data_IF_976331749253
#
_entry.id   IF_976331749253
#
_cell.length_a   1.000
_cell.length_b   1.000
_cell.length_c   1.000
_cell.angle_alpha   90.00
_cell.angle_beta   90.00
_cell.angle_gamma   90.00
#
_symmetry.space_group_name_H-M   'P 1'
#
loop_
_entity.id
_entity.type
_entity.pdbx_description
1 polymer ?
#
# COMPACT_ATOMS: atom_id res chain seq x y z
N UNK A 1 19.48 -6.57 -12.66
CA UNK A 1 18.83 -5.85 -11.14
C UNK A 1 17.62 -6.39 -11.44
N UNK A 2 16.93 -7.01 -10.82
CA UNK A 2 15.88 -7.77 -10.74
C UNK A 2 14.90 -6.79 -9.40
N UNK A 3 14.64 -5.48 -9.19
CA UNK A 3 14.25 -5.25 -8.22
C UNK A 3 12.69 -5.83 -7.70
N UNK A 4 13.80 -6.80 -6.84
CA UNK A 4 12.81 -7.90 -6.27
C UNK A 4 11.93 -7.03 -4.31
N UNK A 5 12.10 -5.54 -4.68
CA UNK A 5 11.60 -4.66 -3.62
C UNK A 5 9.87 -4.71 -3.23
N UNK A 6 9.38 -5.56 -2.49
CA UNK A 6 7.74 -5.53 -2.69
C UNK A 6 7.52 -3.97 -2.48
N UNK A 7 6.43 -3.95 -2.88
CA UNK A 7 5.08 -2.64 -2.94
C UNK A 7 4.09 -2.81 -2.25
N UNK A 8 3.63 -1.89 -1.10
CA UNK A 8 2.32 -1.88 -0.88
C UNK A 8 1.17 -1.02 -1.59
N UNK A 9 0.14 -1.83 -2.48
CA UNK A 9 -0.85 -0.90 -2.43
C UNK A 9 -1.77 -0.60 -2.10
N UNK A 10 -2.10 1.03 -1.81
CA UNK A 10 -3.23 1.65 -1.27
C UNK A 10 -4.52 2.39 -1.80
N UNK A 11 -5.37 2.81 -1.34
CA UNK A 11 -6.69 3.55 -1.52
C UNK A 11 -6.16 4.43 -0.47
N UNK A 12 -6.13 5.94 -0.86
CA UNK A 12 -6.49 6.96 -0.10
C UNK A 12 -7.85 7.02 0.90
N UNK A 13 -8.78 6.05 0.23
CA UNK A 13 -9.90 6.60 1.38
C UNK A 13 -9.97 5.20 1.52
N UNK A 14 -9.89 3.85 0.69
CA UNK A 14 -9.93 2.72 1.88
C UNK A 14 -8.84 1.71 2.50
N UNK A 15 -7.87 2.80 2.70
CA UNK A 15 -6.33 2.29 3.33
C UNK A 15 -5.45 1.06 2.01
N UNK A 16 -5.00 0.52 2.91
CA UNK A 16 -4.01 -0.71 2.40
C UNK A 16 -5.09 -1.70 1.47
N UNK A 17 -4.81 -2.03 0.42
CA UNK A 17 -5.53 -2.57 -0.06
C UNK A 17 -5.09 -4.41 -0.39
N UNK A 18 -4.07 -4.75 0.31
CA UNK A 18 -3.10 -6.11 -0.08
C UNK A 18 -1.76 -6.39 0.94
N UNK A 19 -2.05 -7.10 0.89
CA UNK A 19 -0.30 -7.33 1.19
C UNK A 19 1.10 -6.87 0.51
N UNK A 20 2.11 -6.17 0.87
CA UNK A 20 3.14 -6.00 -0.16
C UNK A 20 3.48 -7.76 -1.21
N UNK A 21 3.97 -6.71 -2.61
CA UNK A 21 3.88 -7.53 -3.34
C UNK A 21 4.73 -6.83 -4.38
N UNK A 22 4.76 -7.77 -5.92
CA UNK A 22 6.09 -7.11 -7.17
C UNK A 22 5.06 -5.57 -7.10
N UNK A 23 5.86 -5.27 -7.90
CA UNK A 23 5.19 -3.69 -8.79
C UNK A 23 4.29 -3.75 -9.62
N UNK A 24 4.16 -4.91 -11.07
CA UNK A 24 3.03 -5.55 -11.22
C UNK A 24 1.70 -5.95 -10.68
N UNK A 25 1.59 -6.66 -9.91
CA UNK A 25 0.87 -6.95 -8.99
C UNK A 25 0.11 -6.29 -8.38
N UNK A 26 0.95 -5.04 -7.64
CA UNK A 26 0.45 -3.52 -7.36
C UNK A 26 -0.10 -3.06 -8.24
N UNK A 27 -0.23 -2.61 -9.27
CA UNK A 27 -0.40 -1.55 -10.82
C UNK A 27 -2.01 -2.87 -10.73
N UNK A 28 -1.77 -4.01 -10.88
CA UNK A 28 -3.09 -4.55 -11.40
C UNK A 28 -4.39 -4.27 -9.87
N UNK A 29 -3.87 -4.34 -8.52
CA UNK A 29 -4.78 -4.20 -7.42
C UNK A 29 -5.19 -3.04 -7.78
N UNK A 30 -4.17 -1.74 -8.04
CA UNK A 30 -4.79 -0.79 -8.10
C UNK A 30 -5.69 -0.54 -8.98
N UNK A 31 -5.47 -0.96 -10.56
CA UNK A 31 -6.33 -0.28 -11.99
C UNK A 31 -7.54 -1.28 -11.22
N UNK A 32 -7.69 -2.64 -10.95
CA UNK A 32 -8.69 -3.33 -10.40
C UNK A 32 -9.43 -2.79 -9.47
N UNK A 33 -8.97 -1.46 -8.34
CA UNK A 33 -9.77 -0.91 -7.00
C UNK A 33 -10.13 0.12 -7.97
N UNK A 34 -9.79 0.87 -9.25
CA UNK A 34 -10.13 2.27 -9.87
C UNK A 34 -10.95 1.83 -10.41
N UNK A 35 -11.44 0.93 -10.95
CA UNK A 35 -12.60 0.07 -12.56
C UNK A 35 -13.65 -0.08 -11.12
N UNK A 36 -13.70 -0.80 -9.93
CA UNK A 36 -14.35 -1.12 -8.91
C UNK A 36 -15.13 0.80 -8.45
N UNK A 37 -14.20 1.41 -8.05
CA UNK A 37 -14.22 2.52 -6.81
C UNK A 37 -13.79 3.89 -7.80
N UNK A 38 -14.31 4.23 -9.19
CA UNK A 38 -14.27 5.55 -9.86
C UNK A 38 -13.88 6.54 -8.95
N UNK A 39 -14.07 6.86 -7.95
CA UNK A 39 -13.86 8.07 -7.36
C UNK A 39 -12.58 7.75 -6.44
N UNK A 40 -12.66 6.52 -6.11
CA UNK A 40 -11.00 6.31 -5.08
C UNK A 40 -9.88 6.76 -6.08
N UNK A 41 -8.74 7.29 -5.55
CA UNK A 41 -7.79 7.89 -5.53
C UNK A 41 -6.80 6.45 -5.20
N UNK A 42 -5.59 5.25 -5.98
CA UNK A 42 -4.64 4.59 -5.31
C UNK A 42 -3.58 4.71 -6.28
N UNK A 43 -2.92 4.55 -4.84
CA UNK A 43 -0.80 4.80 -5.11
C UNK A 43 -0.41 3.62 -4.76
N UNK A 44 0.58 2.93 -5.20
CA UNK A 44 1.85 1.67 -4.58
C UNK A 44 2.79 2.69 -3.98
N UNK A 45 2.87 2.43 -2.80
CA UNK A 45 4.49 2.77 -2.08
C UNK A 45 5.86 1.77 -2.22
N UNK A 46 6.86 1.80 -2.54
CA UNK A 46 8.04 1.10 -2.58
C UNK A 46 8.33 0.91 -0.95
N UNK A 47 8.50 -0.37 -0.59
CA UNK A 47 8.90 -0.72 0.92
C UNK A 47 10.23 -1.12 0.47
N UNK A 48 11.22 -0.03 1.51
CA UNK A 48 12.61 -0.17 1.38
C UNK A 48 12.90 -1.93 3.06
N UNK A 49 13.64 -2.38 1.88
CA UNK A 49 13.83 -3.83 2.78
C UNK A 49 14.19 -3.53 4.33
N UNK A 50 14.12 -2.23 4.61
CA UNK A 50 14.63 -1.51 5.75
C UNK A 50 13.30 -0.54 6.46
N UNK A 51 12.34 -0.15 5.82
CA UNK A 51 11.08 0.21 6.63
C UNK A 51 10.34 -0.72 7.22
N UNK A 52 10.48 -0.45 8.25
CA UNK A 52 9.91 -0.67 9.49
C UNK A 52 8.67 -0.26 9.51
N UNK A 53 7.01 -0.73 8.86
CA UNK A 53 6.06 -0.20 8.86
C UNK A 53 5.81 -0.19 10.13
N UNK A 54 6.21 1.13 10.99
CA UNK A 54 5.38 1.49 11.88
C UNK A 54 4.38 1.51 11.71
N UNK A 55 3.41 0.82 11.60
CA UNK A 55 1.90 1.00 12.23
C UNK A 55 1.95 1.63 13.51
N UNK A 56 1.20 2.46 13.24
CA UNK A 56 1.12 4.25 14.32
C UNK A 56 -0.31 3.42 15.24
N UNK A 57 0.07 2.61 15.72
CA UNK A 57 -0.87 2.01 16.42
C UNK A 57 -1.44 3.80 17.03
N UNK A 58 -2.71 3.77 16.99
CA UNK A 58 -3.77 4.95 17.83
C UNK A 58 -3.65 4.56 18.97
N UNK A 59 -2.99 4.15 19.97
CA UNK A 59 -3.42 4.63 21.85
C UNK A 59 -2.33 5.79 22.14
N UNK A 60 -3.25 6.61 22.30
CA UNK A 60 -3.06 7.45 23.31
C UNK A 60 -3.14 7.59 24.05
N UNK A 61 -1.87 6.93 25.43
CA UNK A 61 -1.55 7.27 26.59
C UNK A 61 -0.78 7.96 27.08
N UNK A 62 -1.13 9.47 27.66
CA UNK A 62 -0.07 10.19 28.05
C UNK A 62 -0.98 10.08 29.71
N UNK A 63 0.12 9.50 30.40
CA UNK A 63 -0.11 9.40 32.09
C UNK A 63 1.72 9.51 32.20
#
# INVERSE_FOLDING_TARGET
>A
MTDHRPYMPRCRVCGPLGAPTTLLACMDICEKHRREYRTHKTQWVPLNSGTRILVKGTHHDCE
#
